data_IF_361503484399
#
_entry.id   IF_361503484399
#
_cell.length_a   1.000
_cell.length_b   1.000
_cell.length_c   1.000
_cell.angle_alpha   90.00
_cell.angle_beta   90.00
_cell.angle_gamma   90.00
#
_symmetry.space_group_name_H-M   'P 1'
#
loop_
_entity.id
_entity.type
_entity.pdbx_description
1 polymer ?
#
# COMPACT_ATOMS: atom_id res chain seq x y z
N UNK A 1 27.84 19.25 2.81
CA UNK A 1 26.62 18.95 3.74
C UNK A 1 25.98 18.84 1.77
N UNK A 2 24.97 17.59 1.64
CA UNK A 2 24.65 17.12 0.42
C UNK A 2 22.94 17.22 0.41
N UNK A 3 22.81 18.67 -0.13
CA UNK A 3 21.33 18.86 0.24
C UNK A 3 19.94 18.00 -0.83
N UNK A 4 21.16 17.31 -1.81
CA UNK A 4 20.31 16.59 -3.08
C UNK A 4 19.72 15.45 -2.60
N UNK A 5 19.78 14.37 -1.46
CA UNK A 5 19.24 13.83 -0.90
C UNK A 5 18.39 13.69 0.19
N UNK A 6 18.03 14.78 0.81
CA UNK A 6 17.10 15.47 1.56
C UNK A 6 16.02 15.95 0.52
N UNK A 7 16.59 16.65 -0.44
CA UNK A 7 15.37 17.59 -1.82
C UNK A 7 14.56 16.39 -2.15
N UNK A 8 15.22 15.60 -2.88
CA UNK A 8 14.82 14.07 -3.76
C UNK A 8 13.54 13.61 -2.73
N UNK A 9 14.15 13.55 -1.76
CA UNK A 9 12.66 12.60 -0.54
C UNK A 9 12.09 13.51 -0.07
N UNK A 10 11.92 14.93 0.01
CA UNK A 10 11.20 16.36 0.12
C UNK A 10 10.10 15.87 -1.50
N UNK A 11 10.55 16.12 -2.24
CA UNK A 11 9.65 16.07 -3.15
C UNK A 11 8.96 14.87 -3.36
N UNK A 12 9.59 13.41 -3.38
CA UNK A 12 8.52 12.23 -4.06
C UNK A 12 7.72 11.99 -2.80
N UNK A 13 7.92 12.63 -1.63
CA UNK A 13 6.98 12.68 -0.27
C UNK A 13 5.90 13.68 -0.60
N UNK A 14 5.93 14.59 -1.43
CA UNK A 14 4.86 15.78 -1.76
C UNK A 14 3.87 15.04 -2.90
N UNK A 15 5.18 14.09 -3.45
CA UNK A 15 4.15 13.46 -4.95
C UNK A 15 3.15 12.29 -4.13
N UNK A 16 3.77 11.50 -3.37
CA UNK A 16 2.71 10.48 -2.83
C UNK A 16 1.74 11.04 -2.06
N UNK A 17 2.04 11.82 -1.08
CA UNK A 17 0.71 12.48 -0.72
C UNK A 17 -0.39 12.89 -1.49
N UNK A 18 -0.28 13.58 -2.74
CA UNK A 18 -0.53 14.16 -3.52
C UNK A 18 -1.47 12.88 -4.26
N UNK A 19 -0.75 11.40 -4.65
CA UNK A 19 -1.32 10.38 -5.04
C UNK A 19 -2.42 9.78 -3.86
N UNK A 20 -2.08 10.03 -2.53
CA UNK A 20 -3.02 9.12 -1.77
C UNK A 20 -4.15 10.20 -1.34
N UNK A 21 -4.11 11.45 -1.54
CA UNK A 21 -5.60 12.65 -1.72
C UNK A 21 -6.27 11.98 -3.16
N UNK A 22 -5.24 11.97 -4.14
CA UNK A 22 -6.23 11.30 -5.28
C UNK A 22 -7.34 10.21 -5.40
N UNK A 23 -6.21 8.87 -4.68
CA UNK A 23 -6.41 7.68 -4.74
C UNK A 23 -7.64 7.92 -3.69
N UNK A 24 -7.90 8.72 -2.52
CA UNK A 24 -8.62 8.45 -1.36
C UNK A 24 -10.47 9.13 -2.20
N UNK A 25 -9.88 10.14 -3.01
CA UNK A 25 -11.08 10.99 -3.72
C UNK A 25 -11.87 10.01 -4.78
N UNK A 26 -10.85 9.50 -5.50
CA UNK A 26 -11.38 8.75 -6.72
C UNK A 26 -10.94 7.54 -7.24
N UNK A 27 -10.25 6.79 -6.60
CA UNK A 27 -9.54 5.63 -6.57
C UNK A 27 -8.87 5.41 -8.02
N UNK A 28 -8.37 6.42 -8.47
CA UNK A 28 -7.74 6.34 -9.74
C UNK A 28 -6.36 7.33 -9.43
N UNK A 29 -4.99 6.71 -9.65
CA UNK A 29 -4.15 7.44 -9.65
C UNK A 29 -3.56 8.38 -11.55
N UNK A 30 -3.73 9.43 -11.64
CA UNK A 30 -3.59 9.46 -12.98
C UNK A 30 -1.69 9.14 -13.67
N UNK A 31 -1.46 8.64 -14.77
CA UNK A 31 -0.20 8.25 -15.11
C UNK A 31 1.17 9.42 -15.12
N UNK A 32 0.15 10.48 -14.84
CA UNK A 32 1.05 11.97 -15.19
C UNK A 32 1.48 11.90 -13.70
N UNK A 33 1.26 11.72 -12.59
CA UNK A 33 1.42 11.85 -11.22
C UNK A 33 2.77 11.17 -11.46
N UNK A 34 3.06 9.76 -11.81
CA UNK A 34 4.62 9.23 -11.76
C UNK A 34 5.27 9.66 -13.14
N UNK A 35 4.71 10.28 -13.95
CA UNK A 35 5.72 10.77 -14.94
C UNK A 35 6.56 11.79 -14.55
N UNK A 36 5.29 12.81 -13.63
CA UNK A 36 6.00 14.07 -13.28
C UNK A 36 7.15 14.16 -12.15
N UNK A 37 6.75 13.13 -11.05
CA UNK A 37 7.76 12.45 -10.02
C UNK A 37 8.91 11.90 -10.40
N UNK A 38 9.15 11.05 -11.48
CA UNK A 38 10.23 10.77 -12.01
C UNK A 38 11.08 11.70 -12.84
N UNK A 39 10.50 12.91 -13.84
CA UNK A 39 11.22 13.70 -14.65
C UNK A 39 11.50 14.87 -12.95
N UNK A 40 10.81 15.14 -12.53
CA UNK A 40 11.68 15.60 -10.53
C UNK A 40 12.45 15.40 -10.53
N UNK A 41 12.80 14.29 -10.28
CA UNK A 41 14.23 13.19 -9.39
C UNK A 41 15.05 12.44 -10.58
N UNK A 42 14.61 11.97 -11.49
CA UNK A 42 15.90 11.41 -12.10
C UNK A 42 17.00 12.13 -12.33
N UNK A 43 16.81 13.54 -12.61
CA UNK A 43 17.97 14.58 -12.89
C UNK A 43 19.25 14.23 -11.34
N UNK A 44 18.58 14.58 -10.50
CA UNK A 44 19.18 14.00 -8.84
C UNK A 44 19.49 12.52 -8.99
N UNK A 45 18.74 11.67 -9.32
CA UNK A 45 19.60 10.35 -8.94
C UNK A 45 20.81 10.05 -10.20
N UNK A 46 20.35 10.57 -11.48
CA UNK A 46 21.43 10.37 -12.25
C UNK A 46 22.83 10.66 -11.68
N UNK A 47 22.72 12.24 -11.23
CA UNK A 47 23.89 13.02 -10.61
C UNK A 47 24.70 11.88 -9.67
N UNK A 48 23.66 11.34 -8.82
CA UNK A 48 24.29 10.53 -7.44
C UNK A 48 24.55 9.31 -7.94
N UNK A 49 24.07 8.27 -8.99
CA UNK A 49 24.75 7.31 -9.61
C UNK A 49 26.10 7.51 -10.25
N UNK A 50 26.10 8.97 -10.86
CA UNK A 50 27.17 9.33 -11.47
C UNK A 50 28.23 9.09 -10.52
N UNK A 51 28.40 9.52 -9.21
CA UNK A 51 29.46 9.81 -8.49
C UNK A 51 29.42 8.52 -7.98
N UNK A 52 28.33 7.30 -7.80
CA UNK A 52 29.22 6.13 -7.19
C UNK A 52 29.65 5.42 -8.02
N UNK A 53 29.26 5.39 -9.49
CA UNK A 53 29.55 4.79 -10.54
C UNK A 53 31.43 5.00 -10.55
N UNK A 54 31.80 5.96 -10.85
CA UNK A 54 33.18 6.50 -10.53
C UNK A 54 34.33 5.72 -9.25
N UNK A 55 33.12 5.77 -7.91
CA UNK A 55 33.89 5.34 -6.99
C UNK A 55 34.28 3.73 -6.70
N UNK A 56 32.40 3.05 -7.06
CA UNK A 56 32.63 1.67 -6.95
C UNK A 56 31.32 1.35 -7.68
N UNK A 57 32.10 0.61 -9.05
CA UNK A 57 30.93 -0.16 -10.11
C UNK A 57 30.58 -1.75 -9.34
N UNK A 58 30.66 -2.07 -8.06
CA UNK A 58 30.14 -3.52 -7.74
C UNK A 58 29.19 -2.54 -6.92
N UNK A 59 29.11 -1.60 -6.67
CA UNK A 59 27.39 -0.77 -5.78
C UNK A 59 26.68 -0.40 -6.86
N UNK A 60 27.04 0.02 -7.85
CA UNK A 60 26.47 0.09 -9.25
C UNK A 60 25.55 -1.01 -9.56
N UNK A 61 26.37 -2.42 -9.64
CA UNK A 61 25.64 -3.45 -10.26
C UNK A 61 24.46 -3.69 -9.02
N UNK A 62 24.67 -3.82 -7.63
CA UNK A 62 23.73 -3.92 -6.90
C UNK A 62 22.52 -3.38 -6.93
N UNK A 63 22.61 -2.12 -7.12
CA UNK A 63 21.49 -1.04 -7.34
C UNK A 63 21.06 -1.56 -8.16
N UNK A 64 21.10 -1.51 -9.33
CA UNK A 64 20.46 -2.08 -10.79
C UNK A 64 20.04 -3.55 -10.56
N UNK A 65 20.85 -4.27 -9.69
CA UNK A 65 19.75 -5.70 -9.33
C UNK A 65 18.72 -5.01 -8.46
N UNK A 66 18.55 -4.17 -7.65
CA UNK A 66 17.57 -3.51 -7.01
C UNK A 66 16.33 -3.35 -7.51
N UNK A 67 16.79 -2.35 -8.51
CA UNK A 67 15.73 -1.94 -9.69
C UNK A 67 15.04 -3.32 -9.81
N UNK A 68 15.85 -4.14 -10.66
CA UNK A 68 15.30 -5.01 -11.30
C UNK A 68 13.84 -5.82 -10.48
N UNK A 69 15.10 -6.15 -9.44
CA UNK A 69 14.06 -6.69 -8.43
C UNK A 69 12.74 -6.59 -8.12
N UNK A 70 12.81 -5.36 -7.79
CA UNK A 70 11.36 -4.66 -7.24
C UNK A 70 10.83 -4.16 -8.36
N UNK A 71 11.38 -3.91 -9.14
CA UNK A 71 9.96 -3.86 -10.88
C UNK A 71 9.43 -4.89 -10.97
N UNK A 72 9.86 -6.30 -10.61
CA UNK A 72 9.58 -7.85 -11.00
C UNK A 72 8.88 -8.22 -10.41
N UNK A 73 9.21 -7.42 -8.64
CA UNK A 73 8.21 -8.20 -7.76
C UNK A 73 7.25 -7.08 -7.55
N UNK A 74 7.10 -5.99 -8.05
CA UNK A 74 5.91 -5.15 -8.17
C UNK A 74 4.77 -5.61 -9.04
N UNK A 75 5.33 -5.90 -10.51
CA UNK A 75 4.86 -6.11 -11.35
C UNK A 75 4.09 -7.81 -11.61
N UNK A 76 4.75 -8.63 -10.43
CA UNK A 76 3.99 -10.34 -10.10
C UNK A 76 2.97 -9.31 -9.25
N UNK A 77 3.38 -8.90 -8.23
CA UNK A 77 2.16 -8.21 -7.49
C UNK A 77 1.13 -8.26 -8.11
N UNK A 78 1.16 -7.26 -9.05
CA UNK A 78 -0.21 -6.53 -9.96
C UNK A 78 -0.78 -7.53 -10.59
N UNK A 79 -0.03 -8.61 -10.92
CA UNK A 79 -0.53 -9.72 -11.91
C UNK A 79 -1.24 -10.71 -10.71
N UNK A 80 -1.27 -10.60 -9.86
CA UNK A 80 -1.76 -11.79 -9.09
C UNK A 80 -2.94 -10.98 -8.46
N UNK A 81 -3.23 -9.89 -8.75
CA UNK A 81 -4.44 -9.03 -8.06
C UNK A 81 -4.06 -8.63 -6.66
N UNK A 82 -2.64 -8.74 -6.26
CA UNK A 82 -2.64 -8.69 -4.54
C UNK A 82 -2.44 -6.95 -4.28
N UNK A 83 -1.73 -5.93 -5.72
CA UNK A 83 -2.05 -4.72 -5.72
C UNK A 83 -2.74 -3.82 -6.66
N UNK A 84 -2.99 -3.01 -6.41
CA UNK A 84 -3.21 -2.09 -7.14
C UNK A 84 -2.32 -1.50 -8.47
N UNK A 85 -2.83 -1.39 -9.96
CA UNK A 85 -1.79 -0.95 -10.89
C UNK A 85 -1.28 0.68 -10.39
N UNK A 86 -1.86 1.66 -9.54
CA UNK A 86 -0.75 2.98 -8.62
C UNK A 86 -0.27 2.41 -7.85
N UNK A 87 -0.16 1.38 -6.74
CA UNK A 87 0.40 0.70 -6.08
C UNK A 87 1.52 0.63 -6.64
N UNK A 88 1.54 -0.82 -7.43
CA UNK A 88 2.68 -1.27 -7.92
C UNK A 88 3.73 -0.21 -8.79
N UNK A 89 3.10 0.35 -9.65
CA UNK A 89 3.70 2.23 -10.15
C UNK A 89 4.25 2.60 -9.44
N UNK A 90 3.87 3.18 -8.08
CA UNK A 90 4.31 3.81 -6.70
C UNK A 90 5.81 3.09 -6.39
N UNK A 91 5.58 1.53 -6.44
CA UNK A 91 6.78 0.74 -5.84
C UNK A 91 7.72 1.12 -7.04
N UNK A 92 7.22 0.95 -8.11
CA UNK A 92 8.57 0.95 -9.18
C UNK A 92 9.31 2.34 -9.82
N UNK A 93 8.20 2.74 -9.03
CA UNK A 93 9.23 4.61 -9.44
C UNK A 93 10.25 5.04 -8.22
N UNK A 94 9.99 4.37 -7.06
CA UNK A 94 10.51 4.54 -5.78
C UNK A 94 12.09 3.40 -6.13
N UNK A 95 11.70 2.09 -6.87
CA UNK A 95 13.00 1.68 -7.12
C UNK A 95 14.05 2.59 -7.91
N UNK A 96 13.62 3.04 -8.89
CA UNK A 96 14.34 3.80 -9.96
C UNK A 96 14.76 4.80 -9.09
N UNK A 97 14.07 6.01 -8.28
CA UNK A 97 14.31 7.13 -8.11
C UNK A 97 15.65 7.08 -6.96
N UNK A 98 14.90 5.92 -6.13
CA UNK A 98 16.21 5.34 -5.12
C UNK A 98 17.25 4.03 -5.11
N UNK A 99 17.62 4.07 -5.87
CA UNK A 99 18.76 2.63 -6.97
C UNK A 99 19.08 2.06 -5.32
N UNK A 100 20.07 3.49 -4.58
CA UNK A 100 20.62 3.29 -3.09
C UNK A 100 19.70 3.25 -2.31
N UNK A 101 19.53 2.74 -1.11
CA UNK A 101 19.23 3.29 0.12
C UNK A 101 19.93 4.88 0.31
N UNK A 102 18.92 5.43 0.61
CA UNK A 102 19.30 7.17 1.03
C UNK A 102 19.83 7.09 2.36
N UNK A 103 20.96 8.12 2.26
CA UNK A 103 21.85 8.32 3.60
C UNK A 103 21.84 9.32 3.87
N UNK A 104 21.76 10.20 4.71
CA UNK A 104 21.91 11.55 5.50
C UNK A 104 21.42 11.97 6.22
N UNK A 105 22.36 12.90 7.27
CA UNK A 105 22.47 13.01 8.44
C UNK A 105 21.95 12.25 9.60
N UNK A 106 22.81 11.23 9.30
CA UNK A 106 22.47 9.62 10.21
C UNK A 106 21.21 8.87 10.06
N UNK A 107 20.20 9.46 9.05
CA UNK A 107 19.25 8.46 8.36
C UNK A 107 19.61 7.79 7.59
N UNK A 108 18.80 6.40 7.56
CA UNK A 108 17.77 6.12 8.91
C UNK A 108 18.88 5.33 10.08
N UNK A 109 18.01 5.77 11.08
CA UNK A 109 18.44 5.29 12.49
C UNK A 109 18.77 4.06 12.98
N UNK A 110 18.15 3.31 12.33
CA UNK A 110 18.19 1.36 13.00
C UNK A 110 19.07 0.54 12.00
N UNK A 111 18.03 0.60 10.56
CA UNK A 111 19.09 -0.10 9.45
C UNK A 111 18.43 -0.25 8.65
N UNK A 112 19.16 -0.07 7.20
CA UNK A 112 19.31 -0.82 5.82
C UNK A 112 18.31 -1.56 5.46
N UNK A 113 18.26 -2.64 6.34
CA UNK A 113 17.50 -4.14 5.99
C UNK A 113 18.61 -4.86 4.88
N UNK A 114 17.88 -5.37 3.75
CA UNK A 114 18.53 -5.96 2.74
C UNK A 114 19.36 -4.59 1.66
N UNK A 115 19.17 -3.36 1.78
CA UNK A 115 20.19 -2.57 1.47
C UNK A 115 18.99 -1.72 -0.14
N UNK A 116 18.25 -2.59 0.06
CA UNK A 116 17.05 -2.24 -1.11
C UNK A 116 15.73 -1.28 -0.53
N UNK A 117 16.27 0.22 -1.22
CA UNK A 117 15.06 1.17 -0.28
C UNK A 117 13.34 0.43 -0.61
N UNK A 118 13.42 0.46 -2.17
CA UNK A 118 12.00 -0.03 -2.11
C UNK A 118 11.34 -0.77 -1.53
N UNK A 119 12.08 -2.15 -1.07
CA UNK A 119 11.98 -3.11 -0.62
C UNK A 119 11.32 -2.70 0.91
N UNK A 120 12.21 -2.07 1.72
CA UNK A 120 11.70 -1.44 3.23
C UNK A 120 10.75 -0.52 2.87
N UNK A 121 10.55 0.07 2.08
CA UNK A 121 9.02 0.46 2.09
C UNK A 121 8.07 -0.07 1.99
N UNK A 122 7.87 -1.55 0.89
CA UNK A 122 7.00 -2.45 1.21
C UNK A 122 7.41 -3.31 1.69
N UNK A 123 7.86 -3.25 2.79
CA UNK A 123 7.94 -4.38 4.37
C UNK A 123 7.25 -3.91 5.16
N UNK A 124 7.96 -2.27 4.83
CA UNK A 124 6.91 -1.14 6.15
C UNK A 124 5.55 -1.40 6.22
N UNK A 125 5.32 -1.27 4.48
CA UNK A 125 3.94 -1.22 4.34
C UNK A 125 2.94 -1.88 4.85
N UNK A 126 3.22 -3.31 4.62
CA UNK A 126 2.68 -4.74 4.93
C UNK A 126 2.46 -4.83 6.16
N UNK A 127 3.22 -4.11 7.50
CA UNK A 127 3.11 -4.31 8.89
C UNK A 127 1.71 -3.40 9.28
N UNK A 128 1.39 -2.85 8.43
CA UNK A 128 -0.10 -2.03 8.60
C UNK A 128 -1.23 -2.59 8.50
N UNK A 129 -1.43 -3.80 7.22
CA UNK A 129 -2.07 -4.80 7.22
C UNK A 129 -2.32 -5.65 8.35
N UNK A 130 -2.35 -5.99 9.30
CA UNK A 130 -2.20 -6.69 10.75
C UNK A 130 -3.04 -6.04 11.76
N UNK A 131 -2.05 -4.71 11.62
CA UNK A 131 -2.99 -3.38 12.44
C UNK A 131 -4.22 -3.36 11.99
N UNK A 132 -4.54 -2.60 10.92
CA UNK A 132 -5.93 -2.20 10.66
C UNK A 132 -6.99 -3.56 10.85
N UNK A 133 -6.38 -5.14 10.63
CA UNK A 133 -7.37 -6.06 10.60
C UNK A 133 -7.40 -6.71 12.06
N UNK A 134 -6.82 -6.24 13.01
CA UNK A 134 -7.12 -6.23 14.55
C UNK A 134 -8.00 -4.48 15.01
N UNK A 135 -7.62 -3.73 14.28
CA UNK A 135 -8.64 -2.59 14.16
C UNK A 135 -9.95 -3.01 14.27
N UNK A 136 -10.24 -3.45 13.22
CA UNK A 136 -11.30 -4.12 12.71
C UNK A 136 -12.00 -5.49 13.61
N UNK A 137 -11.07 -6.06 13.86
CA UNK A 137 -11.36 -7.03 14.88
C UNK A 137 -12.09 -6.25 15.96
N UNK A 138 -11.66 -5.72 16.46
CA UNK A 138 -11.85 -4.68 18.10
C UNK A 138 -13.27 -3.99 18.13
N UNK A 139 -13.13 -3.49 16.73
CA UNK A 139 -14.44 -2.76 16.29
C UNK A 139 -15.89 -3.55 16.44
N UNK A 140 -15.56 -4.30 15.45
CA UNK A 140 -16.42 -5.39 15.08
C UNK A 140 -17.23 -6.52 16.70
N UNK A 141 -15.99 -6.76 17.73
CA UNK A 141 -16.23 -7.31 18.85
C UNK A 141 -17.21 -6.25 19.36
N UNK A 142 -16.93 -4.94 19.79
CA UNK A 142 -17.54 -3.92 20.26
C UNK A 142 -18.97 -3.95 19.18
N UNK A 143 -19.30 -3.22 18.38
CA UNK A 143 -20.64 -3.01 17.89
C UNK A 143 -21.54 -4.14 17.38
N UNK A 144 -20.91 -5.38 17.51
CA UNK A 144 -21.74 -6.70 16.78
C UNK A 144 -21.73 -7.89 17.54
N UNK A 145 -20.69 -7.20 19.12
CA UNK A 145 -20.63 -8.66 19.76
C UNK A 145 -19.95 -10.16 19.45
N UNK A 146 -19.54 -10.47 20.25
CA UNK A 146 -18.38 -11.89 19.80
C UNK A 146 -18.94 -12.94 19.72
N UNK A 147 -20.88 -13.35 19.99
CA UNK A 147 -21.30 -14.50 19.37
C UNK A 147 -20.97 -14.44 17.75
N UNK A 148 -21.21 -13.22 17.09
CA UNK A 148 -20.99 -13.38 15.65
C UNK A 148 -19.87 -13.66 14.81
N UNK A 149 -19.01 -13.51 15.58
CA UNK A 149 -17.00 -13.56 15.16
C UNK A 149 -17.02 -15.46 15.47
N UNK A 150 -17.41 -16.12 16.41
CA UNK A 150 -17.81 -17.56 15.82
C UNK A 150 -17.98 -18.10 14.85
N UNK A 151 -19.67 -17.54 14.01
CA UNK A 151 -19.94 -17.79 12.77
C UNK A 151 -19.35 -17.18 11.82
N UNK A 152 -18.77 -16.01 11.76
CA UNK A 152 -18.29 -15.24 10.46
C UNK A 152 -16.63 -14.62 11.05
N UNK A 153 -15.65 -15.38 11.14
CA UNK A 153 -14.21 -14.41 11.89
C UNK A 153 -13.62 -13.69 10.92
N UNK A 154 -13.73 -14.56 9.50
CA UNK A 154 -13.27 -13.43 8.74
C UNK A 154 -13.72 -12.26 8.19
N UNK A 155 -15.27 -11.82 8.49
CA UNK A 155 -15.95 -10.67 7.94
C UNK A 155 -15.60 -9.34 9.59
N UNK A 156 -15.34 -10.39 10.70
CA UNK A 156 -14.94 -9.71 11.89
C UNK A 156 -13.66 -9.11 11.59
N UNK A 157 -12.25 -9.69 11.26
CA UNK A 157 -11.44 -9.42 10.62
C UNK A 157 -11.02 -8.36 9.23
N UNK A 158 -12.20 -8.70 8.54
CA UNK A 158 -11.68 -8.41 6.68
C UNK A 158 -12.30 -7.09 6.47
N UNK A 159 -13.89 -7.11 7.16
CA UNK A 159 -14.53 -6.33 6.97
C UNK A 159 -15.70 -5.70 8.13
N UNK A 160 -16.71 -4.70 7.93
CA UNK A 160 -17.51 -4.11 9.13
C UNK A 160 -18.84 -4.08 8.30
N UNK A 161 -20.27 -3.91 9.34
CA UNK A 161 -20.99 -3.89 8.85
C UNK A 161 -21.55 -1.90 8.27
N UNK A 162 -22.00 -1.61 7.25
CA UNK A 162 -22.58 -0.51 6.59
C UNK A 162 -23.74 -0.28 6.19
N UNK A 163 -24.78 0.74 6.54
CA UNK A 163 -25.93 0.81 5.60
C UNK A 163 -26.05 0.96 4.39
N UNK A 164 -26.81 0.45 3.68
CA UNK A 164 -26.71 0.60 2.21
C UNK A 164 -26.23 1.98 1.44
N UNK A 165 -26.92 2.71 2.07
CA UNK A 165 -26.79 4.27 1.54
C UNK A 165 -25.50 4.86 1.50
N UNK A 166 -24.07 3.72 1.99
CA UNK A 166 -22.64 4.08 2.29
C UNK A 166 -21.99 3.59 1.50
N UNK A 167 -22.79 2.37 0.50
CA UNK A 167 -21.83 1.39 0.24
C UNK A 167 -20.63 1.95 -1.13
N UNK A 168 -20.68 3.45 -0.98
CA UNK A 168 -19.65 3.56 -2.10
C UNK A 168 -17.83 3.41 -1.60
N UNK A 169 -17.63 3.16 -2.25
CA UNK A 169 -16.03 2.47 -2.38
C UNK A 169 -15.74 1.15 -1.39
N UNK A 170 -16.41 0.51 -1.27
CA UNK A 170 -16.30 -1.08 -0.79
C UNK A 170 -17.04 -2.18 -1.68
N UNK A 171 -16.10 -2.94 -1.16
CA UNK A 171 -16.20 -4.33 -1.20
C UNK A 171 -17.68 -5.44 -0.97
N UNK A 172 -18.84 -6.13 -1.41
CA UNK A 172 -19.44 -6.47 -0.23
C UNK A 172 -19.36 -8.06 -0.08
N UNK A 173 -19.01 -8.08 1.07
CA UNK A 173 -19.24 -9.72 1.40
C UNK A 173 -20.16 -10.11 1.52
N UNK A 174 -21.80 -9.41 1.61
CA UNK A 174 -22.80 -10.07 1.25
C UNK A 174 -24.22 -9.17 -0.04
N UNK A 175 -24.69 -10.12 -0.58
CA UNK A 175 -25.51 -9.21 -1.17
C UNK A 175 -26.34 -10.55 -2.06
N UNK A 176 -27.67 -9.96 -2.27
CA UNK A 176 -28.57 -11.16 -3.04
C UNK A 176 -28.62 -11.93 -3.91
N UNK A 177 -28.67 -12.75 -4.05
CA UNK A 177 -29.05 -14.07 -5.20
C UNK A 177 -29.93 -13.33 -6.45
N UNK A 178 -30.27 -14.13 -7.26
CA UNK A 178 -31.62 -14.16 -8.25
C UNK A 178 -32.72 -14.32 -7.52
N UNK A 179 -33.14 -15.15 -6.81
CA UNK A 179 -33.76 -15.86 -5.59
C UNK A 179 -34.32 -14.56 -4.62
N UNK A 180 -34.23 -13.88 -4.57
CA UNK A 180 -33.37 -13.01 -2.79
C UNK A 180 -33.33 -13.79 -2.05
N UNK A 181 -32.49 -14.73 -2.05
CA UNK A 181 -31.93 -15.31 -0.43
C UNK A 181 -30.66 -14.13 -0.21
N UNK A 182 -30.46 -13.82 1.04
CA UNK A 182 -29.04 -13.60 1.30
C UNK A 182 -27.60 -14.50 1.15
N UNK A 183 -26.81 -14.11 0.12
CA UNK A 183 -25.51 -14.68 0.04
C UNK A 183 -24.47 -14.07 0.69
N UNK A 184 -23.46 -15.21 1.31
CA UNK A 184 -22.54 -14.56 1.73
C UNK A 184 -21.01 -15.50 1.08
N UNK A 185 -20.22 -14.15 0.68
CA UNK A 185 -18.91 -14.80 0.02
C UNK A 185 -17.84 -14.53 0.73
N UNK A 186 -16.66 -15.33 0.84
CA UNK A 186 -15.87 -15.20 1.25
C UNK A 186 -14.58 -14.25 1.11
N UNK A 187 -14.91 -14.25 -0.30
CA UNK A 187 -13.90 -13.15 -1.58
C UNK A 187 -15.28 -12.00 -1.80
N UNK A 188 -14.99 -11.07 -1.16
CA UNK A 188 -16.07 -9.70 -1.48
C UNK A 188 -15.89 -9.35 -2.66
N UNK A 189 -17.21 -8.40 -3.25
CA UNK A 189 -17.30 -8.53 -4.68
C UNK A 189 -17.37 -7.03 -4.67
N UNK A 190 -17.42 -6.15 -5.88
CA UNK A 190 -17.53 -4.96 -6.19
C UNK A 190 -18.67 -5.01 -6.68
N UNK A 191 -19.85 -3.98 -6.00
CA UNK A 191 -20.64 -3.60 -5.58
C UNK A 191 -21.65 -3.66 -7.43
N UNK A 192 -22.34 -4.10 -7.80
CA UNK A 192 -22.80 -3.66 -9.05
C UNK A 192 -24.21 -2.66 -8.62
N UNK A 193 -24.80 -1.76 -9.20
CA UNK A 193 -26.12 -1.15 -9.49
C UNK A 193 -27.37 -2.52 -9.05
N UNK A 194 -27.18 -3.27 -10.07
CA UNK A 194 -28.06 -4.34 -10.28
C UNK A 194 -28.38 -5.22 -8.29
N UNK A 195 -27.11 -4.98 -7.91
CA UNK A 195 -26.84 -5.78 -6.87
C UNK A 195 -27.02 -4.36 -5.66
N UNK A 196 -27.58 -3.57 -5.58
CA UNK A 196 -27.56 -2.28 -4.55
C UNK A 196 -29.04 -1.87 -4.53
N UNK A 197 -29.56 -2.38 -5.75
CA UNK A 197 -30.84 -1.92 -6.28
C UNK A 197 -31.86 -3.22 -5.19
N UNK A 198 -31.07 -4.64 -5.78
CA UNK A 198 -31.85 -5.38 -5.07
C UNK A 198 -32.03 -5.39 -3.11
N UNK A 199 -30.59 -4.70 -2.90
CA UNK A 199 -30.48 -5.12 -1.69
C UNK A 199 -31.38 -3.81 -1.07
N UNK A 200 -31.77 -2.82 -1.68
CA UNK A 200 -32.73 -1.59 -1.41
C UNK A 200 -34.27 -2.46 -1.65
N UNK A 201 -34.80 -2.98 -2.79
CA UNK A 201 -35.47 -3.24 -3.08
C UNK A 201 -36.31 -5.01 -1.57
N UNK A 202 -35.70 -5.52 -1.36
CA UNK A 202 -35.64 -6.17 -0.15
C UNK A 202 -35.49 -5.60 1.44
N UNK A 203 -35.19 -4.29 1.68
CA UNK A 203 -35.14 -3.63 2.74
C UNK A 203 -34.13 -4.21 3.14
N UNK A 204 -33.32 -4.34 3.25
CA UNK A 204 -31.99 -4.55 4.08
C UNK A 204 -31.05 -3.27 4.61
N UNK A 205 -31.47 -3.25 5.49
CA UNK A 205 -30.64 -2.09 6.25
C UNK A 205 -28.60 -1.94 6.34
N UNK A 206 -28.54 -3.00 6.72
CA UNK A 206 -27.23 -2.82 6.61
C UNK A 206 -26.42 -4.31 5.98
N UNK A 207 -25.20 -4.19 5.57
CA UNK A 207 -24.55 -5.24 4.71
C UNK A 207 -23.14 -5.06 5.22
N UNK A 208 -22.67 -6.45 5.46
CA UNK A 208 -21.19 -7.10 5.56
C UNK A 208 -20.12 -6.03 4.21
N UNK A 209 -19.64 -5.37 4.16
CA UNK A 209 -18.59 -5.44 3.61
C UNK A 209 -17.32 -4.90 4.02
N UNK A 210 -15.88 -4.88 3.10
CA UNK A 210 -14.61 -4.93 3.28
C UNK A 210 -14.18 -3.26 2.54
N UNK A 211 -13.48 -2.59 3.14
CA UNK A 211 -12.79 -1.02 2.99
C UNK A 211 -12.23 -1.77 1.68
N UNK A 212 -12.17 -0.61 0.55
CA UNK A 212 -11.28 -0.88 -0.54
C UNK A 212 -10.37 0.24 0.05
N UNK A 213 -9.30 -0.39 1.00
CA UNK A 213 -8.08 0.90 1.19
C UNK A 213 -7.19 1.38 0.60
N UNK A 214 -6.89 2.10 -0.01
CA UNK A 214 -6.29 2.95 -0.98
C UNK A 214 -4.38 2.37 -0.15
N UNK A 215 -3.63 1.15 -1.40
CA UNK A 215 -2.73 0.95 -0.73
C UNK A 215 -1.53 2.12 -0.40
N UNK A 216 -2.05 2.99 -1.08
CA UNK A 216 -0.47 4.05 -1.52
C UNK A 216 -0.66 4.68 -0.43
N UNK A 217 -1.68 5.02 0.75
CA UNK A 217 -1.44 5.44 1.76
C UNK A 217 -0.43 3.78 2.41
N UNK A 218 -0.74 3.57 2.49
CA UNK A 218 0.37 2.69 3.56
C UNK A 218 1.60 2.63 2.97
N UNK A 219 2.26 3.11 1.38
CA UNK A 219 3.44 3.02 0.81
C UNK A 219 3.80 4.25 0.99
N UNK A 220 2.85 5.04 1.47
CA UNK A 220 3.61 6.04 2.00
C UNK A 220 3.86 6.37 3.08
N UNK A 221 3.15 5.66 4.25
CA UNK A 221 3.83 5.59 5.67
C UNK A 221 4.87 5.08 5.95
N UNK A 222 5.05 3.69 4.89
CA UNK A 222 6.03 2.81 5.15
C UNK A 222 7.55 3.33 4.34
N UNK A 223 7.18 4.30 3.22
CA UNK A 223 8.41 5.29 2.79
C UNK A 223 8.86 6.44 4.08
N UNK A 224 7.88 7.09 4.93
CA UNK A 224 8.50 8.13 6.01
C UNK A 224 8.84 6.97 6.77
N UNK A 225 8.71 6.05 7.23
CA UNK A 225 9.25 5.14 8.72
C UNK A 225 10.74 4.53 7.36
N UNK A 226 10.66 4.37 6.02
CA UNK A 226 11.78 3.56 5.93
C UNK A 226 12.99 4.90 5.99
N UNK A 227 12.72 6.31 5.85
CA UNK A 227 13.71 7.38 5.86
C UNK A 227 13.98 7.42 6.80
N UNK A 228 13.09 7.46 7.78
CA UNK A 228 13.20 7.65 9.27
C UNK A 228 14.23 6.81 10.24
N UNK A 229 13.32 5.31 10.33
CA UNK A 229 14.09 4.26 11.02
C UNK A 229 15.01 3.71 9.96
N UNK A 230 14.78 3.10 9.03
CA UNK A 230 15.00 1.96 8.45
C UNK A 230 13.65 0.97 7.98
N UNK A 231 14.37 -0.02 7.65
CA UNK A 231 13.98 -1.65 7.34
C UNK A 231 12.90 -1.97 8.95
N UNK A 232 11.84 -1.94 9.20
CA UNK A 232 11.24 -2.27 10.62
C UNK A 232 11.08 -3.40 10.73
N UNK A 233 10.48 -4.36 9.76
CA UNK A 233 10.22 -5.69 9.54
C UNK A 233 11.60 -6.74 10.16
N UNK A 234 12.44 -6.27 9.31
CA UNK A 234 13.47 -6.91 8.68
C UNK A 234 14.23 -6.55 10.42
N UNK A 235 13.89 -5.64 10.85
CA UNK A 235 14.76 -5.39 12.48
C UNK A 235 14.05 -6.35 13.51
N UNK A 236 12.57 -6.28 13.63
CA UNK A 236 11.90 -7.28 14.45
C UNK A 236 11.94 -8.06 14.18
N UNK A 237 12.57 -9.28 12.98
CA UNK A 237 13.06 -10.53 12.67
C UNK A 237 14.49 -10.92 12.74
N UNK A 238 15.27 -10.14 13.01
CA UNK A 238 16.87 -10.01 13.54
C UNK A 238 16.93 -10.30 15.10
N UNK A 239 15.67 -9.65 15.86
CA UNK A 239 15.31 -9.85 17.02
C UNK A 239 14.93 -11.21 17.72
N UNK A 240 14.02 -12.16 16.67
CA UNK A 240 13.83 -13.39 17.23
C UNK A 240 15.07 -14.35 16.56
N UNK A 241 15.55 -14.13 15.30
CA UNK A 241 16.57 -15.29 15.02
C UNK A 241 17.74 -14.37 15.81
#
# INVERSE_FOLDING_TARGET
MNWLEPTKIFIVFCFLLYACRLDLKARIVPNRVWKLMLVATIPITAYQIYEVAILNRTILFLALFGVIFIVLLAYLLYRMNAYGGADAKALMCLAVIFPLYPDFWGFPIINKGFGIFAFSVLSNSVIFAPIMMFGLLFRNLIMEGPRGFLKTPLYYIAGYRIPIEKIHFHNLFEFLDEKGNLKRVRRAVEPSEEMISRLKKYKIEKVWVTPALPFIIFITFGYAIAIVFGDILFFLLSMIL
#
